data_IF_742519875501
#
_entry.id   IF_742519875501
#
_cell.length_a   1.000
_cell.length_b   1.000
_cell.length_c   1.000
_cell.angle_alpha   90.00
_cell.angle_beta   90.00
_cell.angle_gamma   90.00
#
_symmetry.space_group_name_H-M   'P 1'
#
loop_
_entity.id
_entity.type
_entity.pdbx_description
1 polymer ?
#
# COMPACT_ATOMS: atom_id res chain seq x y z
N UNK A 1 1.22 5.78 -1.12
CA UNK A 1 1.76 6.36 -1.92
C UNK A 1 2.42 7.60 -1.65
N UNK A 2 1.80 8.98 -1.93
CA UNK A 2 1.96 10.23 -1.74
C UNK A 2 3.15 10.33 -0.79
N UNK A 3 2.79 10.05 0.74
CA UNK A 3 3.89 9.82 1.39
C UNK A 3 5.33 9.45 1.56
N UNK A 4 5.08 8.04 0.80
CA UNK A 4 6.50 8.01 -0.22
C UNK A 4 7.37 9.26 -0.92
N UNK A 5 6.81 10.20 -1.71
CA UNK A 5 7.01 11.07 -2.34
C UNK A 5 7.33 12.32 -1.63
N UNK A 6 6.70 12.45 -0.76
CA UNK A 6 6.72 13.97 -0.06
C UNK A 6 7.49 14.12 0.87
N UNK A 7 7.93 12.66 1.71
CA UNK A 7 8.77 12.46 3.19
C UNK A 7 9.84 12.87 2.33
N UNK A 8 10.42 12.06 1.29
CA UNK A 8 11.78 11.83 0.61
C UNK A 8 12.50 13.12 -0.21
N UNK A 9 13.70 13.20 -0.23
CA UNK A 9 14.53 14.40 -1.00
C UNK A 9 14.05 13.77 -2.71
N UNK A 10 13.70 14.92 -3.12
CA UNK A 10 13.74 14.82 -4.64
C UNK A 10 14.64 13.99 -5.60
N UNK A 11 15.94 14.02 -5.13
CA UNK A 11 17.31 13.57 -5.65
C UNK A 11 16.88 11.84 -6.09
N UNK A 12 15.96 11.50 -4.68
CA UNK A 12 15.80 9.73 -5.01
C UNK A 12 15.10 9.49 -6.35
N UNK A 13 14.40 10.54 -6.94
CA UNK A 13 13.17 10.21 -8.12
C UNK A 13 13.92 10.60 -9.13
N UNK A 14 14.90 10.85 -9.43
CA UNK A 14 15.72 11.45 -10.47
C UNK A 14 15.80 10.03 -12.26
N UNK A 15 16.13 8.99 -11.37
CA UNK A 15 15.29 7.56 -12.83
C UNK A 15 13.52 7.47 -12.50
N UNK A 16 12.95 7.59 -11.81
CA UNK A 16 11.39 7.85 -11.50
C UNK A 16 11.05 6.80 -10.49
N UNK A 17 9.96 6.52 -10.62
CA UNK A 17 9.05 5.52 -9.30
C UNK A 17 9.24 3.78 -10.15
N UNK A 18 8.68 2.86 -9.40
CA UNK A 18 8.16 1.54 -9.31
C UNK A 18 7.34 1.47 -8.56
N UNK A 19 6.65 0.65 -9.20
CA UNK A 19 5.77 0.05 -8.18
C UNK A 19 5.36 -1.44 -8.95
N UNK A 20 4.52 -2.17 -8.06
CA UNK A 20 3.95 -3.57 -8.22
C UNK A 20 2.58 -3.97 -7.75
N UNK A 21 1.68 -4.16 -8.38
CA UNK A 21 0.13 -4.56 -7.90
C UNK A 21 -0.87 -5.11 -8.95
N UNK A 22 -1.90 -5.48 -8.50
CA UNK A 22 -2.76 -6.27 -9.07
C UNK A 22 -3.82 -5.20 -9.45
N UNK A 23 -3.70 -4.12 -9.00
CA UNK A 23 -5.12 -3.20 -8.27
C UNK A 23 -4.84 -1.81 -7.79
N UNK A 24 -5.30 -1.57 -6.50
CA UNK A 24 -5.48 -0.09 -5.78
C UNK A 24 -4.26 0.47 -6.25
N UNK A 25 -3.10 -0.09 -5.70
CA UNK A 25 -1.69 0.20 -5.69
C UNK A 25 -0.69 0.79 -6.71
N UNK A 26 -1.04 0.42 -7.68
CA UNK A 26 -0.73 0.48 -9.24
C UNK A 26 -1.44 2.04 -9.56
N UNK A 27 -3.18 1.75 -9.50
CA UNK A 27 -3.50 3.30 -9.57
C UNK A 27 -3.05 4.53 -8.70
N UNK A 28 -2.51 4.26 -7.50
CA UNK A 28 -2.03 5.12 -6.66
C UNK A 28 -0.71 5.11 -7.39
N UNK A 29 -0.03 4.50 -7.40
CA UNK A 29 1.45 4.95 -7.80
C UNK A 29 1.44 6.02 -8.99
N UNK A 30 0.46 5.49 -9.96
CA UNK A 30 0.28 6.09 -11.01
C UNK A 30 0.21 7.50 -11.02
N UNK A 31 -1.11 7.71 -10.42
CA UNK A 31 -1.26 9.18 -9.73
C UNK A 31 -0.48 9.70 -9.53
N UNK A 32 0.53 9.59 -8.19
CA UNK A 32 1.19 10.00 -7.68
C UNK A 32 2.41 10.41 -8.86
N UNK A 33 2.58 9.39 -9.49
CA UNK A 33 3.56 9.65 -10.55
C UNK A 33 3.27 11.10 -11.43
N UNK A 34 2.08 10.80 -11.92
CA UNK A 34 1.14 11.63 -12.97
C UNK A 34 1.77 13.35 -11.70
N UNK A 35 0.93 13.41 -10.95
CA UNK A 35 1.14 14.26 -10.06
C UNK A 35 2.56 15.14 -9.56
N UNK A 36 3.35 14.27 -9.35
CA UNK A 36 4.91 14.77 -9.45
C UNK A 36 5.68 15.07 -10.38
N UNK A 37 4.49 14.25 -11.73
CA UNK A 37 5.77 14.60 -12.96
C UNK A 37 6.69 13.52 -13.04
N UNK A 38 6.53 12.61 -12.18
CA UNK A 38 7.60 11.47 -12.23
C UNK A 38 7.57 10.23 -13.43
N UNK A 39 8.85 9.93 -13.79
CA UNK A 39 8.61 8.82 -15.06
C UNK A 39 8.53 7.62 -13.65
N UNK A 40 7.91 6.42 -15.10
CA UNK A 40 7.68 5.70 -14.05
C UNK A 40 7.30 4.21 -14.51
N UNK A 41 7.58 2.65 -14.09
CA UNK A 41 7.24 1.83 -14.51
C UNK A 41 6.17 1.19 -13.41
N UNK A 42 5.20 0.63 -14.11
CA UNK A 42 3.92 0.16 -12.95
C UNK A 42 4.01 -1.17 -13.64
N UNK A 43 4.34 -2.05 -12.73
CA UNK A 43 4.39 -3.66 -12.99
C UNK A 43 2.63 -3.93 -12.91
N UNK A 44 2.12 -4.66 -13.38
CA UNK A 44 0.38 -4.99 -13.36
C UNK A 44 0.44 -6.61 -13.92
N UNK A 45 -0.15 -7.23 -12.93
CA UNK A 45 -0.34 -8.71 -13.47
C UNK A 45 -1.15 -8.80 -14.71
N UNK A 46 -1.16 -10.01 -15.61
CA UNK A 46 -1.75 -9.76 -16.83
C UNK A 46 -3.25 -9.93 -16.49
N UNK A 47 -3.60 -10.85 -15.32
CA UNK A 47 -4.35 -10.77 -14.79
C UNK A 47 -6.06 -9.38 -14.35
N UNK A 48 -4.84 -8.71 -14.14
CA UNK A 48 -5.74 -7.53 -13.51
C UNK A 48 -6.88 -7.03 -14.47
N UNK A 49 -7.85 -6.24 -13.95
CA UNK A 49 -9.39 -5.59 -14.14
C UNK A 49 -8.99 -4.51 -15.29
N UNK A 50 -9.13 -5.08 -16.24
CA UNK A 50 -9.23 -3.95 -17.30
C UNK A 50 -9.42 -2.28 -16.77
N UNK A 51 -10.32 -1.79 -16.15
CA UNK A 51 -10.77 -1.24 -15.26
C UNK A 51 -9.78 -0.02 -14.80
N UNK A 52 -9.31 -1.04 -13.99
CA UNK A 52 -7.94 -0.16 -13.50
C UNK A 52 -6.99 -0.60 -13.83
N UNK A 53 -6.51 -0.94 -15.06
CA UNK A 53 -5.04 -1.08 -16.09
C UNK A 53 -5.51 0.33 -17.14
N UNK A 54 -7.18 0.47 -17.53
CA UNK A 54 -7.64 1.75 -18.32
C UNK A 54 -7.10 3.04 -17.22
N UNK A 55 -7.66 2.97 -15.92
CA UNK A 55 -7.74 4.21 -14.55
C UNK A 55 -5.89 4.77 -14.91
N UNK A 56 -5.13 3.16 -14.61
CA UNK A 56 -3.13 3.41 -14.93
C UNK A 56 -2.93 4.48 -15.98
N UNK A 57 -3.64 3.94 -16.97
CA UNK A 57 -3.44 4.51 -18.50
C UNK A 57 -3.80 6.45 -18.51
N UNK A 58 -5.05 6.57 -17.98
CA UNK A 58 -5.40 7.93 -17.72
C UNK A 58 -4.56 8.44 -16.38
N UNK A 59 -4.04 7.96 -16.00
CA UNK A 59 -2.75 8.97 -15.19
C UNK A 59 -1.37 8.67 -16.16
N UNK A 60 -1.28 8.22 -17.22
CA UNK A 60 -0.16 8.22 -17.61
C UNK A 60 0.94 7.02 -17.28
N UNK A 61 0.50 5.92 -16.77
CA UNK A 61 1.33 5.11 -16.27
C UNK A 61 1.94 4.76 -17.85
N UNK A 62 3.48 4.08 -17.51
CA UNK A 62 4.20 3.16 -18.06
C UNK A 62 3.68 1.52 -17.58
N UNK A 63 3.15 1.01 -18.22
CA UNK A 63 2.62 -0.13 -17.72
C UNK A 63 3.50 -1.51 -18.25
N UNK A 64 3.67 -2.02 -17.46
CA UNK A 64 4.82 -3.64 -17.60
C UNK A 64 3.74 -4.48 -17.25
N UNK A 65 3.36 -5.31 -17.94
CA UNK A 65 2.71 -6.63 -17.82
C UNK A 65 3.80 -7.66 -17.25
N UNK A 66 3.40 -8.18 -16.26
CA UNK A 66 4.19 -9.46 -15.71
C UNK A 66 3.05 -10.36 -15.00
N UNK A 67 3.90 -12.28 -15.13
CA UNK A 67 2.69 -12.93 -13.79
C UNK A 67 3.02 -12.34 -12.36
N UNK A 68 2.20 -13.01 -11.49
CA UNK A 68 2.35 -12.61 -10.09
C UNK A 68 3.50 -13.35 -9.53
N UNK A 69 4.99 -14.21 -9.67
CA UNK A 69 5.13 -15.18 -9.91
C UNK A 69 6.82 -13.63 -9.61
N UNK A 70 6.47 -12.92 -11.01
CA UNK A 70 7.98 -12.42 -11.12
C UNK A 70 7.76 -11.13 -11.18
N UNK A 71 6.51 -10.39 -10.96
CA UNK A 71 6.31 -8.92 -10.69
C UNK A 71 7.07 -8.30 -9.49
N UNK A 72 7.47 -9.13 -8.35
CA UNK A 72 7.92 -8.15 -7.38
C UNK A 72 9.71 -8.23 -7.92
N UNK A 73 10.20 -9.30 -8.52
CA UNK A 73 11.62 -9.55 -8.62
C UNK A 73 11.65 -8.60 -9.78
N UNK A 74 10.47 -8.39 -10.90
CA UNK A 74 10.75 -6.89 -11.74
C UNK A 74 10.96 -5.51 -11.18
N UNK A 75 10.13 -5.89 -9.92
CA UNK A 75 10.05 -4.07 -9.31
C UNK A 75 11.29 -4.45 -8.53
N UNK A 76 11.91 -5.41 -7.97
CA UNK A 76 13.42 -5.03 -7.51
C UNK A 76 14.53 -4.75 -8.05
N UNK A 77 14.66 -5.47 -9.70
CA UNK A 77 15.95 -5.04 -10.56
C UNK A 77 14.99 -3.68 -11.17
N UNK A 78 13.59 -2.85 -10.83
CA UNK A 78 14.09 -1.63 -11.63
C UNK A 78 14.53 -0.87 -10.69
N UNK A 79 14.08 -1.22 -9.21
CA UNK A 79 14.90 -0.36 -7.88
C UNK A 79 16.51 -0.62 -8.34
N UNK A 80 17.12 -1.61 -8.28
CA UNK A 80 18.45 -1.45 -8.89
C UNK A 80 19.31 -0.73 -10.28
N UNK A 81 18.20 -0.72 -10.87
CA UNK A 81 17.91 0.47 -11.95
C UNK A 81 18.05 1.62 -11.84
N UNK A 82 17.69 1.68 -10.19
CA UNK A 82 18.05 3.47 -10.11
C UNK A 82 16.51 4.05 -9.37
N UNK A 83 15.17 3.10 -9.98
CA UNK A 83 14.15 3.56 -9.49
C UNK A 83 13.34 3.55 -8.06
N UNK A 84 12.97 4.68 -7.69
CA UNK A 84 12.54 4.48 -6.42
C UNK A 84 11.50 3.44 -6.30
N UNK A 85 11.64 2.38 -5.45
CA UNK A 85 10.01 1.39 -5.24
C UNK A 85 9.36 2.00 -4.26
N UNK A 86 8.21 1.73 -4.86
CA UNK A 86 7.34 2.27 -3.66
C UNK A 86 6.27 0.69 -3.11
N UNK A 87 6.50 0.20 -2.39
CA UNK A 87 6.37 -1.27 -1.83
C UNK A 87 4.74 -1.42 -1.53
N UNK A 88 4.10 -1.56 -1.97
CA UNK A 88 2.56 -2.09 -1.73
C UNK A 88 2.44 -1.75 -0.34
N UNK A 89 2.64 -2.47 0.54
CA UNK A 89 2.70 -2.64 1.76
C UNK A 89 3.18 -2.85 3.42
N UNK A 90 4.41 -2.36 2.71
CA UNK A 90 6.01 -2.58 3.46
C UNK A 90 6.41 -1.15 3.62
N UNK A 91 7.82 -1.28 5.07
CA UNK A 91 8.17 -0.24 4.28
C UNK A 91 7.75 1.13 5.22
N UNK A 92 8.58 1.93 5.86
CA UNK A 92 8.11 3.04 7.11
C UNK A 92 6.86 4.20 6.56
N UNK A 93 7.54 4.32 5.38
CA UNK A 93 6.60 5.72 4.52
C UNK A 93 5.28 4.94 3.68
N UNK A 94 5.26 3.59 3.82
CA UNK A 94 3.84 2.85 2.94
C UNK A 94 3.19 2.99 4.59
N UNK A 95 3.48 2.28 5.77
CA UNK A 95 2.66 2.60 7.31
C UNK A 95 2.17 3.84 7.49
N UNK A 96 3.35 4.97 7.13
CA UNK A 96 3.04 6.30 7.61
C UNK A 96 2.04 6.77 6.83
N UNK A 97 1.68 6.57 5.55
CA UNK A 97 0.84 6.39 4.64
C UNK A 97 -0.57 6.27 4.92
N UNK A 98 -0.50 4.79 5.46
CA UNK A 98 -1.58 4.16 5.74
C UNK A 98 -2.31 4.36 7.17
N UNK A 99 -1.33 5.28 8.07
CA UNK A 99 -1.44 5.71 9.35
C UNK A 99 -2.70 6.92 9.32
N UNK A 100 -2.56 7.54 8.21
CA UNK A 100 -3.56 8.82 7.81
C UNK A 100 -4.87 8.45 8.43
N UNK A 101 -5.48 7.22 7.47
CA UNK A 101 -6.34 6.71 7.68
C UNK A 101 -6.95 6.54 9.59
N UNK A 102 -5.93 6.12 10.05
CA UNK A 102 -6.47 5.95 11.51
C UNK A 102 -6.40 7.63 12.11
N UNK A 103 -5.76 8.47 11.88
CA UNK A 103 -5.97 9.78 11.72
C UNK A 103 -6.86 9.98 11.50
N UNK A 104 -7.81 10.41 9.98
CA UNK A 104 -9.23 10.50 9.98
C UNK A 104 -10.19 9.69 10.64
N UNK A 105 -10.21 8.46 11.06
CA UNK A 105 -11.09 7.75 11.89
C UNK A 105 -11.27 8.65 13.46
N UNK A 106 -9.59 8.72 14.17
CA UNK A 106 -9.71 9.70 15.63
C UNK A 106 -10.32 10.57 15.55
N UNK A 107 -10.06 11.80 14.07
CA UNK A 107 -10.44 13.10 14.42
C UNK A 107 -11.96 13.18 14.31
N UNK A 108 -12.65 12.27 13.11
CA UNK A 108 -14.10 12.00 13.12
C UNK A 108 -14.79 11.22 14.50
N UNK A 109 -14.39 10.35 15.32
CA UNK A 109 -14.92 9.85 16.59
C UNK A 109 -14.41 10.90 17.81
N UNK A 110 -13.77 11.56 17.55
CA UNK A 110 -13.38 12.83 18.01
C UNK A 110 -14.81 14.06 18.05
N UNK A 111 -15.05 14.30 16.87
CA UNK A 111 -16.09 15.61 16.53
C UNK A 111 -17.23 15.04 17.07
N UNK A 112 -17.62 13.65 16.93
CA UNK A 112 -18.92 12.91 17.19
C UNK A 112 -19.16 12.79 18.58
N UNK A 113 -17.82 12.88 19.22
CA UNK A 113 -17.81 12.56 20.61
C UNK A 113 -18.27 11.22 21.42
N UNK A 114 -17.51 10.46 20.52
CA UNK A 114 -17.92 8.99 20.16
C UNK A 114 -16.80 7.88 20.38
N UNK A 115 -17.11 6.69 21.12
CA UNK A 115 -15.96 5.31 21.41
C UNK A 115 -16.62 4.45 20.50
N UNK A 116 -15.81 3.68 20.12
CA UNK A 116 -15.78 2.62 19.64
C UNK A 116 -14.98 1.44 20.15
N UNK A 117 -15.36 -0.20 20.33
CA UNK A 117 -14.82 -1.17 20.91
C UNK A 117 -13.98 -2.47 20.04
N UNK A 118 -14.66 -1.62 19.02
CA UNK A 118 -13.85 -2.87 17.93
C UNK A 118 -13.82 -2.07 16.36
N UNK A 119 -12.56 -2.36 16.23
CA UNK A 119 -12.15 -2.05 14.99
C UNK A 119 -11.80 -3.28 13.90
N UNK A 120 -13.01 -3.23 12.77
CA UNK A 120 -12.14 -4.11 11.57
C UNK A 120 -12.33 -3.67 10.14
N UNK A 121 -10.64 -4.61 9.81
CA UNK A 121 -9.85 -3.93 8.60
C UNK A 121 -9.33 -5.31 8.04
N UNK A 122 -9.56 -5.07 6.64
CA UNK A 122 -9.02 -5.65 5.46
C UNK A 122 -7.75 -6.16 5.80
N UNK A 123 -7.28 -7.20 5.78
CA UNK A 123 -5.93 -7.87 5.36
C UNK A 123 -5.55 -8.61 4.56
N UNK A 124 -4.59 -7.85 3.47
CA UNK A 124 -4.05 -8.16 2.53
C UNK A 124 -2.07 -8.55 2.96
N UNK A 125 -1.35 -7.80 2.18
CA UNK A 125 -0.13 -7.94 2.34
C UNK A 125 0.24 -7.13 4.15
N UNK A 126 -0.71 -6.95 5.07
CA UNK A 126 -0.87 -6.42 6.39
C UNK A 126 -0.61 -4.52 6.53
N UNK A 127 -0.58 -4.11 5.35
CA UNK A 127 0.27 -2.58 4.99
C UNK A 127 -0.93 -1.21 5.99
N UNK A 128 -2.22 -1.91 5.81
CA UNK A 128 -3.33 -1.02 5.70
C UNK A 128 -3.48 -1.46 7.80
N UNK A 129 -3.77 -2.49 7.84
CA UNK A 129 -3.96 -2.94 9.46
C UNK A 129 -2.69 -2.20 10.03
N UNK A 130 -1.72 -2.68 9.47
CA UNK A 130 -0.30 -2.01 10.51
C UNK A 130 -0.43 -0.76 10.65
N UNK A 131 -0.64 0.36 9.56
CA UNK A 131 -0.62 1.35 9.92
C UNK A 131 -1.89 2.12 10.48
N UNK A 132 -2.82 1.79 10.00
CA UNK A 132 -4.27 1.99 11.33
C UNK A 132 -4.31 2.00 12.67
N UNK A 133 -3.99 0.54 12.48
CA UNK A 133 -3.82 0.20 14.21
C UNK A 133 -2.52 1.00 14.88
N UNK A 134 -1.07 0.84 14.40
CA UNK A 134 -0.25 2.13 15.26
C UNK A 134 -1.20 3.63 15.30
N UNK A 135 -1.44 3.96 14.77
CA UNK A 135 -2.08 5.17 14.93
C UNK A 135 -3.39 5.09 16.09
N UNK A 136 -4.07 4.23 16.16
CA UNK A 136 -5.98 4.45 16.45
C UNK A 136 -5.02 4.10 17.85
N UNK A 137 -4.33 2.94 18.23
CA UNK A 137 -3.97 2.49 19.39
C UNK A 137 -3.12 3.57 20.68
N UNK A 138 -2.42 4.58 19.84
CA UNK A 138 -1.84 5.58 20.89
C UNK A 138 -3.07 6.32 21.42
N UNK A 139 -4.43 6.81 20.61
CA UNK A 139 -5.40 7.31 20.79
C UNK A 139 -6.67 6.81 21.68
N UNK A 140 -6.83 5.12 21.12
CA UNK A 140 -7.41 4.44 22.14
C UNK A 140 -6.80 3.15 22.59
N UNK A 141 -6.42 2.95 23.43
CA UNK A 141 -5.24 1.26 23.70
C UNK A 141 -6.16 0.46 23.98
N UNK A 142 -7.55 0.52 24.10
CA UNK A 142 -8.06 -0.24 24.43
C UNK A 142 -8.90 -1.43 23.59
N UNK A 143 -9.13 0.03 22.55
CA UNK A 143 -9.82 -0.44 21.37
C UNK A 143 -8.99 -2.30 20.56
N UNK A 144 -10.57 -2.85 20.26
CA UNK A 144 -9.75 -4.34 19.89
C UNK A 144 -9.82 -4.36 17.75
N UNK A 145 -8.84 -4.38 17.44
CA UNK A 145 -8.70 -4.44 15.93
C UNK A 145 -9.00 -5.91 15.51
N UNK A 146 -9.72 -5.96 14.51
CA UNK A 146 -10.08 -7.44 13.89
C UNK A 146 -9.44 -7.37 12.29
N UNK A 147 -8.38 -8.20 12.42
CA UNK A 147 -8.10 -8.26 10.64
C UNK A 147 -8.87 -9.00 10.46
N UNK A 148 -9.57 -9.00 9.08
CA UNK A 148 -10.38 -9.88 8.25
C UNK A 148 -9.62 -10.21 6.93
N UNK A 149 -9.38 -11.84 6.48
CA UNK A 149 -9.06 -12.09 5.55
C UNK A 149 -9.67 -12.84 4.66
N UNK A 150 -9.97 -13.04 3.30
CA UNK A 150 -10.87 -14.48 2.94
C UNK A 150 -10.01 -15.40 2.95
N UNK A 151 -10.64 -16.62 2.99
CA UNK A 151 -10.66 -18.21 3.63
C UNK A 151 -9.24 -18.59 2.49
N UNK A 152 -9.15 -18.21 1.58
CA UNK A 152 -8.38 -18.45 0.64
C UNK A 152 -6.94 -17.82 0.38
N UNK A 153 -7.20 -16.80 1.20
CA UNK A 153 -5.91 -15.88 1.76
C UNK A 153 -5.58 -15.35 2.39
N UNK A 154 -5.51 -16.19 3.73
CA UNK A 154 -5.53 -16.03 5.56
C UNK A 154 -4.13 -16.03 5.92
N UNK A 155 -3.16 -15.51 4.92
CA UNK A 155 -1.75 -15.34 5.45
C UNK A 155 -1.31 -14.63 6.22
N UNK A 156 -1.89 -13.95 7.10
CA UNK A 156 -1.75 -13.56 8.78
C UNK A 156 -2.00 -14.26 9.86
N UNK A 157 -3.63 -14.86 9.78
CA UNK A 157 -3.76 -15.94 10.42
C UNK A 157 -3.15 -17.23 10.06
N UNK A 158 -2.14 -17.71 9.26
CA UNK A 158 -1.48 -18.73 9.13
C UNK A 158 -0.12 -18.30 9.70
N UNK A 159 1.00 -16.73 9.80
CA UNK A 159 1.46 -16.82 9.98
C UNK A 159 1.72 -16.47 12.00
N UNK A 160 0.07 -15.89 12.21
CA UNK A 160 0.27 -15.97 13.36
C UNK A 160 0.20 -16.74 14.33
N UNK A 161 -0.78 -18.25 13.74
CA UNK A 161 -0.35 -19.36 14.42
C UNK A 161 1.04 -20.39 14.27
N UNK A 162 1.80 -19.68 13.16
CA UNK A 162 2.94 -20.39 13.36
C UNK A 162 4.48 -19.17 13.91
N UNK A 163 3.37 -18.55 14.57
CA UNK A 163 4.37 -17.80 14.99
C UNK A 163 5.72 -16.80 14.39
N UNK A 164 5.79 -16.82 13.03
CA UNK A 164 6.69 -16.48 12.16
C UNK A 164 5.96 -16.33 11.04
N UNK A 165 6.33 -15.25 10.49
CA UNK A 165 6.22 -15.17 8.84
C UNK A 165 6.10 -16.00 7.80
N UNK A 166 4.46 -16.27 7.25
CA UNK A 166 4.57 -17.14 6.04
C UNK A 166 4.26 -16.63 4.67
N UNK A 167 5.32 -17.36 4.05
CA UNK A 167 5.18 -16.67 2.36
C UNK A 167 3.54 -17.55 1.42
#
# INVERSE_FOLDING_TARGET
>A
AINNIISQDQNKFNKGITAVSAGNHAIAASFVANQFKLKNKIFLYESANKYRVQTCKNYGANIIFTNPKQAFLDAENAKNEGYYFIHPFDGPLTLQGSATLGLEIVEYLKSINTKIDNLLISVGGGGLISGVSSYIKQFYPKIKIIGVEPENANGLNQSLRANKPLN
#
